data_IF_216667139187
#
_entry.id   IF_216667139187
#
_cell.length_a   1.000
_cell.length_b   1.000
_cell.length_c   1.000
_cell.angle_alpha   90.00
_cell.angle_beta   90.00
_cell.angle_gamma   90.00
#
_symmetry.space_group_name_H-M   'P 1'
#
loop_
_entity.id
_entity.type
_entity.pdbx_description
1 polymer ?
#
# COMPACT_ATOMS: atom_id res chain seq x y z
N UNK A 1 8.86 -18.66 -41.46
CA UNK A 1 9.25 -19.18 -39.67
C UNK A 1 9.86 -18.26 -39.27
N UNK A 2 10.78 -17.21 -39.79
CA UNK A 2 11.32 -16.36 -38.92
C UNK A 2 10.52 -15.23 -37.80
N UNK A 3 9.02 -15.02 -39.08
CA UNK A 3 8.60 -13.63 -38.21
C UNK A 3 7.97 -14.10 -36.89
N UNK A 4 7.46 -15.67 -36.60
CA UNK A 4 7.13 -16.24 -35.74
C UNK A 4 8.24 -16.30 -34.41
N UNK A 5 9.11 -16.88 -34.73
CA UNK A 5 10.29 -16.39 -33.78
C UNK A 5 10.54 -14.59 -33.11
N UNK A 6 10.22 -14.34 -34.00
CA UNK A 6 10.12 -12.67 -33.62
C UNK A 6 9.02 -12.20 -32.49
N UNK A 7 8.05 -12.68 -32.97
CA UNK A 7 6.25 -12.42 -32.09
C UNK A 7 7.18 -13.10 -30.67
N UNK A 8 7.44 -14.67 -30.73
CA UNK A 8 7.92 -15.32 -29.52
C UNK A 8 8.51 -14.32 -28.41
N UNK A 9 9.79 -14.07 -28.99
CA UNK A 9 10.74 -13.11 -28.14
C UNK A 9 10.14 -11.88 -27.92
N UNK A 10 9.18 -11.39 -28.63
CA UNK A 10 8.71 -9.77 -28.46
C UNK A 10 8.09 -9.98 -27.01
N UNK A 11 7.12 -11.36 -26.79
CA UNK A 11 6.10 -11.68 -25.98
C UNK A 11 6.85 -11.86 -24.88
N UNK A 12 7.85 -12.71 -25.14
CA UNK A 12 8.54 -13.13 -23.54
C UNK A 12 9.26 -11.85 -23.12
N UNK A 13 9.82 -10.77 -24.14
CA UNK A 13 10.48 -9.67 -23.56
C UNK A 13 9.04 -9.02 -22.51
N UNK A 14 8.03 -8.71 -23.39
CA UNK A 14 6.79 -7.92 -22.43
C UNK A 14 6.75 -8.53 -21.76
N UNK A 15 6.54 -9.64 -21.19
CA UNK A 15 6.22 -10.30 -20.25
C UNK A 15 7.03 -9.78 -18.55
N UNK A 16 8.52 -10.37 -19.05
CA UNK A 16 9.77 -9.85 -18.34
C UNK A 16 9.47 -8.17 -17.56
N UNK A 17 9.83 -7.60 -18.65
CA UNK A 17 9.65 -6.40 -18.26
C UNK A 17 8.67 -5.96 -17.43
N UNK A 18 6.96 -6.29 -17.58
CA UNK A 18 6.24 -6.31 -16.55
C UNK A 18 6.55 -7.04 -15.50
N UNK A 19 6.85 -7.59 -15.02
CA UNK A 19 7.26 -8.73 -14.04
C UNK A 19 8.42 -7.81 -13.02
N UNK A 20 9.33 -7.52 -13.56
CA UNK A 20 10.38 -6.58 -13.25
C UNK A 20 9.73 -5.37 -12.76
N UNK A 21 9.10 -4.35 -13.27
CA UNK A 21 8.17 -3.25 -12.80
C UNK A 21 7.35 -3.28 -11.69
N UNK A 22 6.30 -4.55 -11.69
CA UNK A 22 5.85 -5.40 -10.48
C UNK A 22 6.65 -5.65 -9.38
N UNK A 23 7.84 -6.14 -9.49
CA UNK A 23 8.90 -6.34 -8.35
C UNK A 23 9.44 -5.41 -7.85
N UNK A 24 9.36 -4.43 -8.78
CA UNK A 24 10.10 -3.18 -8.29
C UNK A 24 9.36 -2.14 -7.26
N UNK A 25 8.33 -1.65 -7.96
CA UNK A 25 6.92 -0.69 -7.33
C UNK A 25 5.54 -1.08 -7.17
N UNK A 26 5.33 -2.61 -7.79
CA UNK A 26 4.29 -3.03 -8.18
C UNK A 26 4.02 -3.67 -6.67
N UNK A 27 4.84 -4.21 -5.99
CA UNK A 27 4.90 -5.15 -5.03
C UNK A 27 5.43 -4.13 -3.66
N UNK A 28 4.44 -2.93 -3.57
CA UNK A 28 4.42 -2.23 -2.37
C UNK A 28 3.92 -2.99 -1.67
N UNK A 29 4.27 -3.82 -0.05
CA UNK A 29 3.82 -4.41 -0.06
C UNK A 29 1.94 -4.34 0.91
N UNK A 30 1.18 -4.69 1.35
CA UNK A 30 0.23 -5.35 1.79
C UNK A 30 0.04 -4.38 3.24
N UNK A 31 1.14 -3.91 3.81
CA UNK A 31 1.11 -2.96 5.02
C UNK A 31 1.81 -1.22 4.53
N UNK A 32 1.89 -1.27 3.36
CA UNK A 32 2.46 -0.05 2.63
C UNK A 32 1.19 1.05 3.11
N UNK A 33 0.21 0.66 2.71
CA UNK A 33 -1.48 1.42 2.69
C UNK A 33 -1.24 2.18 4.08
N UNK A 34 -1.15 1.23 5.56
CA UNK A 34 -1.17 1.36 6.52
C UNK A 34 -0.35 2.35 7.28
N UNK A 35 0.82 1.81 7.01
CA UNK A 35 2.26 2.47 7.00
C UNK A 35 2.30 3.91 7.07
N UNK A 36 2.03 4.40 5.51
CA UNK A 36 1.46 5.82 4.71
C UNK A 36 0.66 6.50 5.67
N UNK A 37 -0.35 5.46 5.79
CA UNK A 37 -1.82 6.61 6.60
C UNK A 37 -0.91 6.92 8.31
N UNK A 38 -0.39 6.06 8.80
CA UNK A 38 -0.07 6.39 10.10
C UNK A 38 1.01 7.43 10.27
N UNK A 39 1.91 7.34 9.37
CA UNK A 39 3.03 8.80 8.91
C UNK A 39 2.64 9.82 8.49
N UNK A 40 1.28 10.22 8.07
CA UNK A 40 0.76 10.91 7.14
C UNK A 40 -0.27 11.59 8.55
N UNK A 41 -0.60 10.79 9.74
CA UNK A 41 -1.40 11.43 10.65
C UNK A 41 -0.47 11.54 11.89
N UNK A 42 0.98 10.81 11.71
CA UNK A 42 2.16 11.34 12.53
C UNK A 42 2.33 13.10 12.28
N UNK A 43 2.03 13.28 11.17
CA UNK A 43 2.90 14.12 10.41
C UNK A 43 1.98 15.49 11.05
N UNK A 44 0.83 15.39 10.50
CA UNK A 44 -0.12 16.03 10.58
C UNK A 44 -0.34 16.90 12.59
N UNK A 45 -0.25 15.46 13.35
CA UNK A 45 -0.30 15.89 14.94
C UNK A 45 0.61 16.50 15.13
N UNK A 46 1.71 16.62 14.39
CA UNK A 46 2.98 17.42 14.97
C UNK A 46 2.64 18.68 14.70
N UNK A 47 2.39 18.78 12.65
CA UNK A 47 2.70 20.13 12.35
C UNK A 47 1.34 21.29 12.97
N UNK A 48 -0.10 20.55 14.25
CA UNK A 48 -1.43 20.63 14.57
C UNK A 48 -0.89 21.10 15.90
N UNK A 49 0.06 20.33 16.29
CA UNK A 49 0.37 20.34 18.09
C UNK A 49 -0.95 19.45 18.79
N UNK A 50 -1.29 18.61 18.01
CA UNK A 50 -2.05 17.67 18.78
C UNK A 50 -1.16 16.76 18.87
N UNK A 51 -1.30 15.88 20.49
CA UNK A 51 -1.05 14.55 20.98
C UNK A 51 -0.79 13.09 20.22
N UNK A 52 0.21 12.58 20.76
CA UNK A 52 0.49 11.16 19.44
C UNK A 52 -1.16 10.54 19.34
N UNK A 53 -0.96 9.63 18.19
CA UNK A 53 -2.37 8.95 17.54
C UNK A 53 -2.30 8.07 18.90
N UNK A 54 -3.37 7.82 19.49
CA UNK A 54 -4.00 7.12 20.29
C UNK A 54 -3.64 5.29 19.89
N UNK A 55 -3.20 4.39 20.34
CA UNK A 55 -2.88 2.88 19.82
C UNK A 55 -4.65 2.56 20.24
N UNK A 56 -5.11 2.11 19.02
CA UNK A 56 -6.52 1.39 19.42
C UNK A 56 -5.97 0.30 19.63
N UNK A 57 -6.80 -0.24 21.02
CA UNK A 57 -7.32 -1.76 20.97
C UNK A 57 -7.53 -2.30 19.88
N UNK A 58 -7.58 -3.93 20.00
CA UNK A 58 -8.30 -4.84 18.96
C UNK A 58 -9.86 -4.44 18.52
N UNK A 59 -10.50 -4.16 19.98
CA UNK A 59 -12.10 -4.30 20.24
C UNK A 59 -12.25 -2.50 19.28
N UNK A 60 -11.40 -1.89 19.80
CA UNK A 60 -11.81 -0.52 19.22
C UNK A 60 -11.68 -0.33 17.90
N UNK A 61 -10.88 -0.75 17.01
CA UNK A 61 -10.59 -1.17 15.67
C UNK A 61 -11.66 -2.10 14.77
N UNK A 62 -11.96 -2.71 15.50
CA UNK A 62 -13.18 -2.94 14.87
C UNK A 62 -14.58 -2.43 14.82
N UNK A 63 -14.31 -1.31 15.89
CA UNK A 63 -16.08 -0.53 15.82
C UNK A 63 -15.57 1.11 15.12
N UNK A 64 -16.41 1.33 14.54
CA UNK A 64 -15.73 2.34 13.62
C UNK A 64 -16.02 3.76 14.81
N UNK A 65 -14.76 5.03 14.19
CA UNK A 65 -15.14 5.68 15.29
C UNK A 65 -16.56 6.91 16.11
N UNK A 66 -17.41 6.94 14.89
CA UNK A 66 -18.39 7.38 15.23
C UNK A 66 -19.46 6.62 16.53
N UNK A 67 -19.46 5.53 16.87
CA UNK A 67 -19.27 4.40 17.56
C UNK A 67 -19.14 3.96 18.99
N UNK A 68 -17.61 4.55 19.23
CA UNK A 68 -16.97 4.43 19.85
C UNK A 68 -17.50 4.67 21.66
N UNK A 69 -18.13 5.98 21.06
CA UNK A 69 -18.37 6.64 22.49
C UNK A 69 -19.75 6.06 23.20
N UNK A 70 -20.63 5.49 22.17
CA UNK A 70 -21.76 4.39 22.40
C UNK A 70 -21.70 3.29 23.51
N UNK A 71 -20.77 2.98 23.40
CA UNK A 71 -20.07 1.46 24.22
C UNK A 71 -19.69 1.76 25.57
#
# INVERSE_FOLDING_TARGET
MTGVAWCMLVMGVSLAIIFLLWMWFGYIGPRFSDEVMLEQQRILREQYGFPPAEQLTKEEAEIPPSLRALK
#
